data_IF_652495612557
#
_entry.id   IF_652495612557
#
_cell.length_a   1.000
_cell.length_b   1.000
_cell.length_c   1.000
_cell.angle_alpha   90.00
_cell.angle_beta   90.00
_cell.angle_gamma   90.00
#
_symmetry.space_group_name_H-M   'P 1'
#
loop_
_entity.id
_entity.type
_entity.pdbx_description
1 polymer ?
#
# COMPACT_ATOMS: atom_id res chain seq x y z
N UNK A 1 8.98 16.04 -12.78
CA UNK A 1 8.64 16.32 -14.17
C UNK A 1 7.11 17.84 -14.24
N UNK A 2 7.55 18.86 -15.35
CA UNK A 2 5.91 19.71 -15.31
C UNK A 2 5.72 19.36 -16.11
N UNK A 3 4.23 19.93 -16.97
CA UNK A 3 2.89 19.04 -17.34
C UNK A 3 3.45 19.82 -19.12
N UNK A 4 4.04 20.95 -19.09
CA UNK A 4 4.79 21.31 -20.05
C UNK A 4 5.58 20.53 -21.03
N UNK A 5 6.36 19.08 -20.60
CA UNK A 5 7.67 18.59 -20.87
C UNK A 5 7.09 17.46 -21.42
N UNK A 6 5.59 17.05 -20.88
CA UNK A 6 5.05 15.64 -21.83
C UNK A 6 4.26 15.51 -23.06
N UNK A 7 4.93 16.97 -24.03
CA UNK A 7 4.10 17.18 -25.36
C UNK A 7 5.13 16.49 -26.66
N UNK A 8 6.23 16.40 -26.06
CA UNK A 8 7.46 16.00 -26.89
C UNK A 8 7.55 14.21 -27.47
N UNK A 9 7.07 13.74 -26.40
CA UNK A 9 7.44 12.14 -26.54
C UNK A 9 6.12 11.46 -27.74
N UNK A 10 7.09 10.99 -28.80
CA UNK A 10 6.85 9.88 -29.66
C UNK A 10 5.39 8.67 -29.56
N UNK A 11 4.90 8.46 -28.00
CA UNK A 11 4.34 7.81 -27.48
C UNK A 11 2.77 7.91 -26.55
N UNK A 12 2.20 6.96 -26.82
CA UNK A 12 0.95 7.49 -26.21
C UNK A 12 1.07 7.80 -24.70
N UNK A 13 0.23 8.54 -23.78
CA UNK A 13 0.18 8.23 -22.25
C UNK A 13 0.47 7.10 -21.60
N UNK A 14 -0.19 6.23 -22.23
CA UNK A 14 -0.38 4.82 -21.32
C UNK A 14 0.88 4.42 -21.80
N UNK A 15 1.48 4.39 -23.35
CA UNK A 15 3.09 3.56 -23.57
C UNK A 15 3.60 4.72 -22.50
N UNK A 16 3.97 6.18 -22.62
CA UNK A 16 5.36 6.55 -21.90
C UNK A 16 4.95 6.04 -20.52
N UNK A 17 3.49 5.70 -19.74
CA UNK A 17 4.02 5.41 -17.98
C UNK A 17 4.21 3.92 -18.23
N UNK A 18 3.67 3.04 -18.66
CA UNK A 18 4.70 1.74 -18.98
C UNK A 18 6.23 1.87 -19.41
N UNK A 19 6.51 2.51 -20.08
CA UNK A 19 8.22 2.71 -19.98
C UNK A 19 8.85 3.31 -19.09
N UNK A 20 7.90 4.23 -18.61
CA UNK A 20 8.44 4.54 -17.31
C UNK A 20 8.34 3.79 -15.89
N UNK A 21 7.25 2.68 -15.71
CA UNK A 21 7.10 1.90 -14.66
C UNK A 21 8.27 0.43 -15.36
N UNK A 22 8.65 0.22 -16.54
CA UNK A 22 9.74 -0.61 -16.97
C UNK A 22 11.11 -0.14 -16.77
N UNK A 23 11.14 1.24 -16.57
CA UNK A 23 12.63 1.90 -16.52
C UNK A 23 12.97 1.89 -15.27
N UNK A 24 12.08 2.02 -14.27
CA UNK A 24 12.02 1.93 -12.36
C UNK A 24 12.25 0.45 -12.34
N UNK A 25 11.69 -0.89 -12.53
CA UNK A 25 12.09 -1.85 -12.22
C UNK A 25 12.73 -2.22 -12.91
N UNK A 26 13.34 -1.71 -14.01
CA UNK A 26 15.15 -2.24 -14.58
C UNK A 26 16.33 -1.58 -13.56
N UNK A 27 15.70 -0.49 -12.77
CA UNK A 27 16.88 0.38 -12.49
C UNK A 27 17.19 0.01 -11.40
N UNK A 28 16.10 -0.16 -10.21
CA UNK A 28 16.65 -1.18 -8.54
C UNK A 28 15.99 -2.17 -8.63
N UNK A 29 16.56 -3.07 -7.49
CA UNK A 29 15.53 -3.33 -6.43
C UNK A 29 15.61 -3.36 -5.25
N UNK A 30 14.17 -3.12 -4.80
CA UNK A 30 13.80 -2.48 -3.59
C UNK A 30 14.28 -3.83 -2.69
N UNK A 31 14.92 -2.89 -1.18
CA UNK A 31 15.63 -3.62 0.03
C UNK A 31 14.09 -4.21 0.63
N UNK A 32 13.70 -5.19 1.41
CA UNK A 32 12.81 -5.72 1.90
C UNK A 32 13.26 -6.13 3.07
N UNK A 33 12.43 -5.39 4.28
CA UNK A 33 12.60 -5.76 5.75
C UNK A 33 11.62 -6.08 6.62
N UNK A 34 11.65 -7.23 7.12
CA UNK A 34 10.33 -7.54 7.76
C UNK A 34 10.36 -6.88 9.43
N UNK A 35 9.36 -6.15 9.63
CA UNK A 35 8.92 -5.41 11.07
C UNK A 35 7.79 -5.75 11.49
N UNK A 36 8.00 -6.31 12.82
CA UNK A 36 6.67 -6.32 13.90
C UNK A 36 5.53 -4.83 13.98
N UNK A 37 4.60 -4.87 13.57
CA UNK A 37 3.73 -3.55 13.98
C UNK A 37 2.92 -4.28 15.25
N UNK A 38 3.25 -4.38 16.61
CA UNK A 38 2.41 -4.93 17.67
C UNK A 38 1.86 -6.67 17.81
N UNK A 39 2.60 -7.92 17.01
CA UNK A 39 2.10 -8.74 17.02
C UNK A 39 1.52 -8.73 15.40
N UNK A 40 1.40 -7.90 14.26
CA UNK A 40 1.12 -7.37 13.31
C UNK A 40 2.30 -7.72 12.20
N UNK A 41 3.00 -8.65 11.59
CA UNK A 41 4.56 -8.70 10.71
C UNK A 41 3.89 -7.81 9.37
N UNK A 42 4.86 -7.33 8.78
CA UNK A 42 4.79 -6.53 7.64
C UNK A 42 6.18 -6.43 7.46
N UNK A 43 6.42 -5.57 6.08
CA UNK A 43 7.65 -5.50 5.29
C UNK A 43 7.38 -3.88 5.00
N UNK A 44 8.67 -3.50 5.07
CA UNK A 44 9.09 -2.10 4.74
C UNK A 44 10.05 -2.39 3.42
N UNK A 45 9.17 -1.97 1.96
CA UNK A 45 10.35 -1.83 0.90
C UNK A 45 10.05 -0.39 0.85
N UNK A 46 11.65 -0.13 0.26
CA UNK A 46 12.52 0.58 0.20
C UNK A 46 13.55 0.90 -0.82
N UNK A 47 13.19 1.79 -1.80
CA UNK A 47 14.31 2.12 -2.52
C UNK A 47 14.74 3.55 -2.93
N UNK A 48 15.92 3.62 -3.32
CA UNK A 48 17.02 5.53 -3.73
C UNK A 48 15.86 6.24 -4.22
N UNK A 49 14.72 6.03 -4.81
CA UNK A 49 13.93 6.30 -5.85
C UNK A 49 12.05 6.29 -5.66
N UNK A 50 11.80 7.43 -5.87
CA UNK A 50 10.18 7.53 -5.64
C UNK A 50 9.63 6.35 -6.03
N UNK A 51 9.84 5.48 -7.19
CA UNK A 51 9.18 4.35 -7.40
C UNK A 51 8.74 3.33 -7.24
N UNK A 52 8.77 3.47 -5.52
CA UNK A 52 8.93 2.02 -5.00
C UNK A 52 7.84 1.24 -5.13
N UNK A 53 6.26 2.30 -5.23
CA UNK A 53 4.70 1.65 -5.38
C UNK A 53 4.70 1.01 -6.89
N UNK A 54 5.68 1.28 -8.01
CA UNK A 54 5.24 0.82 -8.86
C UNK A 54 5.51 -0.86 -9.04
N UNK A 55 6.70 -1.10 -8.29
CA UNK A 55 7.04 -2.71 -7.82
C UNK A 55 5.76 -3.34 -7.37
N UNK A 56 5.04 -2.96 -7.03
CA UNK A 56 3.57 -3.82 -6.80
C UNK A 56 3.12 -4.48 -7.70
N UNK A 57 3.59 -4.06 -8.76
CA UNK A 57 3.50 -4.50 -10.23
C UNK A 57 4.28 -6.00 -10.52
N UNK A 58 5.20 -6.49 -9.93
CA UNK A 58 6.30 -7.35 -9.76
C UNK A 58 6.06 -8.00 -8.15
N UNK A 59 5.31 -7.62 -7.47
CA UNK A 59 5.44 -7.44 -5.50
C UNK A 59 5.80 -9.24 -5.16
N UNK A 60 5.29 -10.13 -6.35
CA UNK A 60 5.62 -12.08 -6.31
C UNK A 60 7.35 -11.83 -6.40
N UNK A 61 7.93 -10.97 -6.78
CA UNK A 61 9.32 -11.03 -6.90
C UNK A 61 10.18 -11.15 -5.62
N UNK A 62 9.26 -10.94 -4.73
CA UNK A 62 9.69 -10.26 -3.18
C UNK A 62 9.23 -11.10 -2.09
N UNK A 63 7.60 -11.02 -2.16
CA UNK A 63 7.13 -11.62 -1.20
C UNK A 63 5.72 -12.67 -1.97
N UNK A 64 5.24 -13.91 -1.25
CA UNK A 64 4.52 -14.71 -1.73
C UNK A 64 3.45 -14.03 -1.16
N UNK A 65 2.06 -13.85 -2.40
CA UNK A 65 1.39 -13.25 -1.93
C UNK A 65 -0.07 -14.61 -2.29
N UNK A 66 -1.20 -14.10 -1.39
CA UNK A 66 -2.04 -15.14 -1.41
C UNK A 66 -2.77 -14.31 -2.52
N UNK A 67 -4.40 -15.28 -3.46
CA UNK A 67 -5.27 -14.69 -4.13
C UNK A 67 -5.79 -13.86 -3.29
N UNK A 68 -5.87 -13.64 -2.21
CA UNK A 68 -6.27 -12.29 -1.38
C UNK A 68 -5.86 -10.93 -1.26
N UNK A 69 -4.79 -11.06 -1.84
CA UNK A 69 -3.87 -9.82 -1.97
C UNK A 69 -3.14 -9.12 -0.95
N UNK A 70 -2.53 -7.80 -0.68
CA UNK A 70 -1.82 -7.60 0.37
C UNK A 70 -2.58 -6.30 0.90
N UNK A 71 -2.36 -5.68 2.24
CA UNK A 71 -2.72 -4.04 2.21
C UNK A 71 -1.70 -3.88 2.07
N UNK A 72 -1.20 -2.64 1.50
CA UNK A 72 -0.08 -1.49 1.11
C UNK A 72 -0.25 -0.22 1.96
N UNK A 73 0.44 0.27 2.55
CA UNK A 73 0.56 1.86 2.88
C UNK A 73 1.68 2.35 2.19
N UNK A 74 1.36 3.71 1.70
CA UNK A 74 2.29 4.40 0.84
C UNK A 74 2.69 5.61 1.66
N UNK A 75 3.52 5.50 3.00
CA UNK A 75 3.70 7.27 3.72
C UNK A 75 4.41 7.93 2.84
N UNK A 76 5.78 7.66 2.40
CA UNK A 76 6.39 8.49 1.70
C UNK A 76 6.97 8.44 0.11
N UNK A 77 7.45 8.62 -0.61
CA UNK A 77 8.51 8.38 -2.20
C UNK A 77 9.21 7.70 -1.84
N UNK A 78 9.34 6.21 -2.49
CA UNK A 78 10.26 5.40 -2.13
C UNK A 78 10.05 4.49 -1.29
N UNK A 79 9.19 4.79 -0.34
CA UNK A 79 8.68 3.66 0.75
C UNK A 79 7.45 3.19 0.42
N UNK A 80 7.39 1.52 0.36
CA UNK A 80 6.09 1.46 1.11
C UNK A 80 6.12 0.25 1.83
N UNK A 81 4.91 0.11 2.63
CA UNK A 81 4.71 -1.21 3.84
C UNK A 81 3.64 -1.76 3.38
N UNK A 82 3.94 -3.24 3.54
CA UNK A 82 2.89 -4.16 2.82
C UNK A 82 2.76 -5.30 3.96
N UNK A 83 1.63 -5.81 3.96
CA UNK A 83 1.12 -7.14 5.05
C UNK A 83 0.47 -7.75 4.04
N UNK A 84 1.02 -9.15 3.83
CA UNK A 84 0.22 -10.28 3.06
C UNK A 84 -1.27 -10.47 4.05
N UNK A 85 -2.38 -10.92 3.46
CA UNK A 85 -3.91 -10.50 3.44
C UNK A 85 -3.57 -12.28 3.87
N UNK A 86 -4.13 -12.84 5.24
CA UNK A 86 -3.47 -14.09 5.72
C UNK A 86 -4.44 -14.37 7.10
N UNK A 87 -5.47 -14.84 7.29
CA UNK A 87 -6.09 -15.22 8.37
C UNK A 87 -7.05 -14.52 9.09
N UNK A 88 -6.71 -14.44 10.31
CA UNK A 88 -7.96 -13.37 11.61
C UNK A 88 -7.37 -11.91 11.20
N UNK A 89 -6.24 -11.43 11.20
CA UNK A 89 -5.70 -10.33 11.57
C UNK A 89 -5.91 -9.25 10.77
N UNK A 90 -6.28 -9.19 9.68
CA UNK A 90 -6.46 -8.16 8.70
C UNK A 90 -6.82 -7.17 9.36
N UNK A 91 -8.19 -6.92 10.49
CA UNK A 91 -8.55 -5.68 10.56
C UNK A 91 -7.36 -4.94 12.16
N UNK A 92 -6.65 -5.93 12.50
CA UNK A 92 -5.71 -5.03 13.10
C UNK A 92 -4.62 -4.56 12.24
N UNK A 93 -4.08 -5.51 11.52
CA UNK A 93 -2.77 -4.98 10.75
C UNK A 93 -3.99 -3.64 9.60
N UNK A 94 -5.01 -3.28 9.33
CA UNK A 94 -5.40 -1.90 8.50
C UNK A 94 -5.30 -1.19 10.09
N UNK A 95 -5.27 -1.80 11.07
CA UNK A 95 -5.43 -0.03 11.90
C UNK A 95 -3.49 -0.26 11.91
N UNK A 96 -2.85 -1.09 12.01
CA UNK A 96 -1.38 -1.06 12.61
C UNK A 96 -0.75 -0.30 11.47
N UNK A 97 -1.30 -0.40 10.06
CA UNK A 97 -0.57 0.03 8.85
C UNK A 97 -1.37 1.38 8.91
N UNK A 98 -2.48 1.87 9.26
CA UNK A 98 -3.09 3.15 9.46
C UNK A 98 -2.32 4.46 10.57
N UNK A 99 -2.31 4.18 11.32
CA UNK A 99 -1.60 4.36 12.81
C UNK A 99 0.13 4.51 12.00
N UNK A 100 0.38 4.07 11.30
CA UNK A 100 1.91 3.76 11.00
C UNK A 100 2.20 5.26 9.72
N UNK A 101 0.97 4.78 8.68
CA UNK A 101 0.99 5.82 7.76
C UNK A 101 0.83 6.97 7.74
N UNK A 102 0.01 7.47 9.14
CA UNK A 102 -0.65 8.85 9.24
C UNK A 102 0.88 9.50 10.51
N UNK A 103 1.18 8.44 10.73
CA UNK A 103 2.59 9.14 11.76
C UNK A 103 3.51 9.48 10.80
N UNK A 104 3.94 8.88 9.95
CA UNK A 104 4.83 9.35 8.70
C UNK A 104 4.62 10.50 7.94
N UNK A 105 3.30 10.03 7.93
CA UNK A 105 2.56 11.24 6.81
C UNK A 105 2.94 12.71 7.58
N UNK A 106 2.62 12.69 8.72
CA UNK A 106 2.57 14.09 9.17
C UNK A 106 3.79 14.38 9.98
N UNK A 107 4.71 13.70 9.52
CA UNK A 107 5.89 13.90 10.34
C UNK A 107 6.92 14.78 9.18
N UNK A 108 6.49 14.57 8.17
CA UNK A 108 7.44 14.74 7.08
C UNK A 108 6.57 16.20 6.16
N UNK A 109 7.37 17.06 5.50
CA UNK A 109 6.77 17.77 4.17
C UNK A 109 6.25 17.02 2.72
N UNK A 110 7.42 15.69 3.01
CA UNK A 110 7.10 14.99 1.56
C UNK A 110 6.36 13.51 1.49
N UNK A 111 5.12 13.85 2.77
CA UNK A 111 4.51 12.28 2.92
C UNK A 111 3.42 12.49 1.39
N UNK A 112 3.21 10.93 1.20
CA UNK A 112 2.93 10.52 0.02
C UNK A 112 1.29 10.00 0.07
N UNK A 113 1.27 9.30 1.62
CA UNK A 113 -0.43 8.77 1.54
C UNK A 113 -0.80 8.70 2.89
N UNK A 114 -1.15 8.99 3.67
CA UNK A 114 -1.68 8.37 4.92
C UNK A 114 -2.73 7.25 5.42
N UNK A 115 -3.11 6.85 3.60
CA UNK A 115 -4.28 5.89 3.67
C UNK A 115 -3.78 4.48 3.48
N UNK A 116 -4.43 3.19 3.96
CA UNK A 116 -3.95 1.96 4.00
C UNK A 116 -5.01 2.20 2.61
N UNK A 117 -4.16 0.76 1.89
CA UNK A 117 -4.93 0.13 0.50
C UNK A 117 -4.82 -1.04 0.30
N UNK A 118 -5.75 -2.02 -0.38
CA UNK A 118 -5.91 -3.16 -1.02
C UNK A 118 -5.37 -3.00 -2.04
N UNK A 119 -4.15 -3.82 -2.62
CA UNK A 119 -3.46 -4.58 -3.32
C UNK A 119 -4.12 -5.93 -4.00
N UNK A 120 -4.85 -5.97 -5.24
CA UNK A 120 -5.08 -7.51 -5.60
C UNK A 120 -5.22 -7.07 -7.01
N UNK A 121 -4.75 -8.36 -7.57
CA UNK A 121 -4.51 -8.51 -9.41
C UNK A 121 -4.56 -6.81 -10.09
N UNK A 122 -3.25 -6.77 -9.38
CA UNK A 122 -2.58 -5.31 -9.91
C UNK A 122 -3.45 -4.20 -9.56
N UNK A 123 -4.14 -4.07 -8.82
CA UNK A 123 -5.08 -3.29 -8.91
C UNK A 123 -5.17 -2.77 -6.91
N UNK A 124 -5.18 -1.40 -6.84
CA UNK A 124 -4.84 -0.60 -5.41
C UNK A 124 -6.43 -0.02 -5.17
N UNK A 125 -7.02 -0.77 -4.65
CA UNK A 125 -8.59 0.18 -4.00
C UNK A 125 -8.06 0.26 -2.31
N UNK A 126 -8.49 2.04 -2.29
CA UNK A 126 -8.18 2.16 -0.77
C UNK A 126 -8.99 1.91 0.27
N UNK A 127 -8.45 1.23 0.98
CA UNK A 127 -9.94 1.07 2.48
C UNK A 127 -9.82 2.20 2.80
N UNK A 128 -11.29 2.94 3.36
CA UNK A 128 -11.74 4.16 3.97
C UNK A 128 -11.51 3.70 5.27
N UNK A 129 -10.52 4.70 6.27
CA UNK A 129 -10.97 4.47 7.58
C UNK A 129 -10.47 6.11 8.64
N UNK A 130 -11.45 6.09 9.03
CA UNK A 130 -11.36 7.55 10.10
C UNK A 130 -11.00 7.19 11.25
N UNK A 131 -10.47 8.22 12.25
CA UNK A 131 -10.43 8.21 13.45
C UNK A 131 -11.57 8.85 14.21
N UNK A 132 -12.77 8.34 15.07
CA UNK A 132 -13.31 8.96 15.49
C UNK A 132 -13.63 9.10 16.75
N UNK A 133 -13.81 10.27 17.19
CA UNK A 133 -13.97 10.41 19.29
C UNK A 133 -15.82 9.99 19.35
N UNK A 134 -15.63 8.64 19.88
CA UNK A 134 -16.66 8.23 20.54
C UNK A 134 -16.82 8.36 22.11
N UNK A 135 -17.51 8.96 22.88
CA UNK A 135 -17.23 8.63 24.41
C UNK A 135 -15.81 8.48 25.34
N UNK A 136 -15.31 9.76 25.00
CA UNK A 136 -13.86 10.55 25.16
C UNK A 136 -12.90 9.05 24.80
N UNK A 137 -13.27 7.99 23.60
CA UNK A 137 -12.39 7.35 23.40
C UNK A 137 -12.15 7.60 21.83
N UNK A 138 -10.95 7.62 21.32
CA UNK A 138 -10.56 7.25 20.17
C UNK A 138 -10.80 6.33 19.36
N UNK A 139 -11.24 5.64 18.24
CA UNK A 139 -11.43 4.67 17.56
C UNK A 139 -11.76 4.80 16.08
N UNK A 140 -10.48 4.01 15.79
CA UNK A 140 -10.91 3.69 13.77
C UNK A 140 -12.20 2.98 13.50
N UNK A 141 -12.53 3.66 12.54
CA UNK A 141 -13.99 3.30 12.25
C UNK A 141 -13.40 2.89 10.81
N UNK A 142 -13.49 1.84 10.12
CA UNK A 142 -13.21 1.45 8.91
C UNK A 142 -14.80 1.03 7.84
N UNK A 143 -14.40 1.83 6.95
CA UNK A 143 -15.62 1.25 5.94
C UNK A 143 -14.75 0.63 4.82
N UNK A 144 -14.84 -0.78 4.64
CA UNK A 144 -13.78 -1.58 3.71
C UNK A 144 -15.09 -1.35 2.13
N UNK A 145 -14.55 -1.39 0.89
CA UNK A 145 -15.06 -1.15 -0.02
C UNK A 145 -15.62 -2.68 -0.16
N UNK A 146 -16.67 -2.61 -0.40
CA UNK A 146 -17.92 -3.91 -1.08
C UNK A 146 -17.48 -5.29 -1.04
N UNK A 147 -16.26 -5.15 -2.10
CA UNK A 147 -15.25 -6.36 -2.25
C UNK A 147 -14.80 -7.33 -1.08
N UNK A 148 -14.26 -6.23 -0.49
CA UNK A 148 -12.94 -6.19 0.21
C UNK A 148 -14.06 -6.78 1.91
N UNK A 149 -14.73 -6.38 1.66
CA UNK A 149 -16.31 -6.61 3.13
C UNK A 149 -16.67 -8.10 3.29
N UNK A 150 -16.33 -8.39 1.76
CA UNK A 150 -16.89 -10.19 1.57
C UNK A 150 -15.71 -10.57 1.56
N UNK A 151 -14.32 -10.40 1.50
CA UNK A 151 -13.31 -11.06 1.99
C UNK A 151 -12.96 -10.96 3.24
N UNK A 152 -13.21 -9.85 4.19
CA UNK A 152 -13.51 -10.07 5.72
C UNK A 152 -14.34 -10.93 6.07
N UNK A 153 -15.71 -11.25 5.57
CA UNK A 153 -16.70 -11.99 6.09
C UNK A 153 -16.08 -13.73 5.81
N UNK A 154 -15.39 -13.90 4.52
CA UNK A 154 -14.89 -15.31 4.39
C UNK A 154 -14.24 -15.96 4.71
N UNK A 155 -12.96 -14.64 5.32
CA UNK A 155 -11.92 -14.82 6.46
C UNK A 155 -12.46 -15.32 7.56
N UNK A 156 -13.70 -14.70 8.21
CA UNK A 156 -14.19 -14.95 9.14
C UNK A 156 -15.20 -16.41 9.69
N UNK A 157 -15.11 -16.60 8.11
CA UNK A 157 -16.04 -18.08 8.22
C UNK A 157 -14.79 -19.76 7.94
N UNK A 158 -13.95 -19.45 7.80
CA UNK A 158 -12.36 -20.14 6.73
C UNK A 158 -11.87 -20.47 8.65
N UNK A 159 -12.02 -19.50 9.81
CA UNK A 159 -11.51 -19.96 10.93
C UNK A 159 -11.61 -21.33 12.15
#
# INVERSE_FOLDING_TARGET
>A
MRPEEAFCWPVTPAEALDLAAANVLADERLTSERVDLDGTPAWVMSGSHSGAAVHLRRIEDYLLVSSDGLMVALPRPGEMIVHPIGGLSVMRAIERLWLLAHREYRSRDDGLSPHVYWWKDGRLTRIQAELVEQDGLRRLVVAPPPEFARLLADLARGS
#
